data_IF_398650271492
#
_entry.id   IF_398650271492
#
_cell.length_a   1.000
_cell.length_b   1.000
_cell.length_c   1.000
_cell.angle_alpha   90.00
_cell.angle_beta   90.00
_cell.angle_gamma   90.00
#
_symmetry.space_group_name_H-M   'P 1'
#
loop_
_entity.id
_entity.type
_entity.pdbx_description
1 polymer ?
#
# COMPACT_ATOMS: atom_id res chain seq x y z
N UNK A 1 -44.05 -42.37 -31.30
CA UNK A 1 -44.47 -42.15 -29.74
C UNK A 1 -43.57 -42.42 -29.33
N UNK A 2 -42.26 -41.73 -28.45
CA UNK A 2 -42.47 -40.17 -28.42
C UNK A 2 -40.94 -39.94 -27.99
N UNK A 3 -40.13 -38.66 -28.36
CA UNK A 3 -38.88 -38.56 -27.89
C UNK A 3 -39.01 -37.48 -27.37
N UNK A 4 -38.38 -37.75 -25.67
CA UNK A 4 -38.78 -36.59 -24.97
C UNK A 4 -37.31 -35.92 -25.01
N UNK A 5 -37.01 -34.70 -25.83
CA UNK A 5 -36.22 -33.78 -25.53
C UNK A 5 -35.94 -33.02 -24.22
N UNK A 6 -35.40 -33.39 -23.66
CA UNK A 6 -34.68 -32.59 -22.26
C UNK A 6 -33.66 -31.44 -22.38
N UNK A 7 -35.27 -30.16 -22.80
CA UNK A 7 -34.39 -29.06 -22.88
C UNK A 7 -33.96 -28.38 -21.25
N UNK A 8 -32.72 -28.47 -21.31
CA UNK A 8 -31.71 -28.15 -20.50
C UNK A 8 -32.07 -26.49 -20.49
N UNK A 9 -32.76 -25.59 -19.05
CA UNK A 9 -32.57 -24.46 -19.09
C UNK A 9 -31.32 -24.01 -18.76
N UNK A 10 -30.72 -23.23 -19.63
CA UNK A 10 -29.52 -22.22 -19.41
C UNK A 10 -30.14 -21.27 -18.65
N UNK A 11 -29.44 -21.50 -17.18
CA UNK A 11 -29.29 -20.54 -16.52
C UNK A 11 -28.28 -19.34 -17.20
N UNK A 12 -28.50 -17.95 -17.02
CA UNK A 12 -27.57 -16.70 -17.69
C UNK A 12 -26.84 -16.98 -17.15
N UNK A 13 -25.31 -17.07 -17.30
CA UNK A 13 -24.17 -16.86 -16.54
C UNK A 13 -24.41 -15.63 -16.17
N UNK A 14 -23.88 -15.90 -14.55
CA UNK A 14 -23.84 -14.92 -13.56
C UNK A 14 -23.21 -13.73 -14.36
N UNK A 15 -23.04 -12.55 -14.60
CA UNK A 15 -22.01 -11.68 -14.50
C UNK A 15 -20.58 -11.45 -13.91
N UNK A 16 -19.37 -11.91 -14.61
CA UNK A 16 -18.42 -11.87 -13.62
C UNK A 16 -18.42 -10.81 -12.82
N UNK A 17 -17.77 -10.92 -11.50
CA UNK A 17 -17.95 -9.93 -10.27
C UNK A 17 -16.71 -8.55 -10.75
N UNK A 18 -15.90 -8.97 -11.50
CA UNK A 18 -15.03 -7.96 -12.18
C UNK A 18 -14.46 -8.21 -13.53
N UNK A 19 -15.25 -6.87 -14.32
CA UNK A 19 -15.19 -7.02 -16.03
C UNK A 19 -14.35 -6.38 -16.45
N UNK A 20 -13.36 -6.18 -17.60
CA UNK A 20 -12.61 -5.53 -18.41
C UNK A 20 -13.41 -4.63 -19.18
N UNK A 21 -13.13 -3.22 -18.77
CA UNK A 21 -13.86 -2.28 -19.28
C UNK A 21 -12.82 -1.93 -20.87
N UNK A 22 -11.12 -1.45 -20.23
CA UNK A 22 -10.33 -1.08 -21.40
C UNK A 22 -9.02 -1.13 -20.99
N UNK A 23 -8.01 -1.66 -21.97
CA UNK A 23 -6.95 -1.65 -21.54
C UNK A 23 -6.15 0.06 -22.36
N UNK A 24 -5.29 0.26 -20.91
CA UNK A 24 -4.44 1.41 -21.33
C UNK A 24 -3.04 0.97 -21.69
N UNK A 25 -1.91 2.33 -21.03
CA UNK A 25 -0.96 2.22 -21.85
C UNK A 25 -0.05 1.31 -20.48
N UNK A 26 -0.18 1.65 -19.04
CA UNK A 26 0.69 0.73 -17.89
C UNK A 26 -0.86 -0.22 -17.51
N UNK A 27 -1.68 0.24 -17.84
CA UNK A 27 -2.71 -0.72 -16.94
C UNK A 27 -4.08 -1.27 -17.60
N UNK A 28 -4.73 -1.77 -16.94
CA UNK A 28 -6.14 -2.31 -17.01
C UNK A 28 -7.10 -1.34 -16.40
N UNK A 29 -8.07 -1.35 -16.62
CA UNK A 29 -9.51 -0.64 -16.33
C UNK A 29 -10.66 -1.88 -15.88
N UNK A 30 -11.05 -1.93 -14.60
CA UNK A 30 -12.16 -2.84 -14.45
C UNK A 30 -12.97 -2.33 -14.11
N UNK A 31 -14.79 -2.80 -14.26
CA UNK A 31 -15.91 -3.15 -13.03
C UNK A 31 -15.95 -3.50 -12.27
N UNK A 32 -15.99 -3.05 -11.22
CA UNK A 32 -16.64 -3.52 -10.33
C UNK A 32 -17.83 -4.16 -10.23
N UNK A 33 -18.79 -5.13 -10.64
CA UNK A 33 -19.75 -5.20 -11.19
C UNK A 33 -20.74 -5.47 -10.61
N UNK A 34 -20.54 -5.98 -9.23
CA UNK A 34 -21.67 -6.24 -8.17
C UNK A 34 -21.33 -6.16 -6.89
N UNK A 35 -19.86 -5.05 -6.63
CA UNK A 35 -19.76 -4.52 -5.61
C UNK A 35 -18.61 -5.52 -4.09
N UNK A 36 -18.24 -6.47 -5.20
CA UNK A 36 -17.54 -7.37 -4.50
C UNK A 36 -16.16 -7.12 -3.85
N UNK A 37 -15.66 -5.89 -4.54
CA UNK A 37 -14.28 -5.24 -3.98
C UNK A 37 -14.90 -4.09 -3.18
N UNK A 38 -15.58 -3.12 -3.76
CA UNK A 38 -16.02 -2.06 -2.70
C UNK A 38 -16.71 -2.02 -1.43
N UNK A 39 -17.54 -3.87 -1.42
CA UNK A 39 -18.55 -3.60 -0.21
C UNK A 39 -17.57 -5.26 0.47
N UNK A 40 -16.53 -5.09 -0.02
CA UNK A 40 -15.77 -6.84 1.13
C UNK A 40 -15.59 -6.46 2.63
N UNK A 41 -15.68 -7.96 2.79
CA UNK A 41 -14.80 -7.43 4.42
C UNK A 41 -12.92 -7.79 4.16
N UNK A 42 -12.32 -6.91 4.57
CA UNK A 42 -11.24 -7.12 3.52
C UNK A 42 -10.22 -7.38 5.17
N UNK A 43 -10.81 -8.12 6.32
CA UNK A 43 -10.25 -8.04 7.73
C UNK A 43 -10.46 -9.51 8.17
N UNK A 44 -10.90 -10.52 7.63
CA UNK A 44 -11.05 -11.80 7.51
C UNK A 44 -10.58 -12.51 6.70
N UNK A 45 -10.50 -13.59 6.52
CA UNK A 45 -9.46 -14.70 5.96
C UNK A 45 -10.21 -14.81 4.64
N UNK A 46 -11.74 -15.43 4.83
CA UNK A 46 -12.23 -15.89 3.75
C UNK A 46 -13.44 -15.05 2.91
N UNK A 47 -14.02 -13.42 3.48
CA UNK A 47 -14.40 -12.40 2.62
C UNK A 47 -12.83 -11.77 1.56
N UNK A 48 -12.15 -11.51 2.75
CA UNK A 48 -10.91 -11.28 1.82
C UNK A 48 -10.45 -12.26 0.47
N UNK A 49 -10.64 -13.72 0.48
CA UNK A 49 -10.42 -14.05 -0.67
C UNK A 49 -11.44 -14.34 -2.11
N UNK A 50 -12.81 -13.78 -1.19
CA UNK A 50 -13.62 -13.66 -2.14
C UNK A 50 -13.26 -12.59 -3.56
N UNK A 51 -12.32 -11.44 -2.27
CA UNK A 51 -12.72 -10.37 -3.09
C UNK A 51 -11.20 -10.30 -4.20
N UNK A 52 -9.94 -10.98 -3.50
CA UNK A 52 -8.65 -11.67 -4.48
C UNK A 52 -9.23 -12.12 -5.65
N UNK A 53 -9.77 -13.36 -5.41
CA UNK A 53 -10.56 -14.34 -6.49
C UNK A 53 -11.55 -13.42 -7.49
N UNK A 54 -12.06 -13.03 -7.33
CA UNK A 54 -12.79 -11.94 -8.34
C UNK A 54 -11.93 -11.19 -8.93
N UNK A 55 -11.20 -9.90 -8.01
CA UNK A 55 -9.91 -9.69 -9.09
C UNK A 55 -8.66 -10.15 -9.96
N UNK A 56 -7.67 -11.58 -9.48
CA UNK A 56 -7.41 -12.42 -10.18
C UNK A 56 -8.57 -13.20 -11.04
N UNK A 57 -9.46 -13.91 -11.35
CA UNK A 57 -10.33 -14.60 -12.13
C UNK A 57 -10.71 -13.46 -13.38
N UNK A 58 -10.86 -12.17 -13.07
CA UNK A 58 -10.95 -11.46 -13.99
C UNK A 58 -10.35 -10.42 -14.74
N UNK A 59 -8.76 -10.46 -14.40
CA UNK A 59 -7.73 -10.33 -15.04
C UNK A 59 -7.43 -11.35 -15.93
N UNK A 60 -7.45 -12.97 -15.23
CA UNK A 60 -6.44 -13.89 -16.03
C UNK A 60 -7.69 -14.14 -17.18
N UNK A 61 -8.79 -13.66 -17.07
CA UNK A 61 -9.76 -13.87 -18.05
C UNK A 61 -8.94 -13.21 -19.66
N UNK A 62 -8.41 -12.13 -19.23
CA UNK A 62 -7.97 -11.26 -20.01
C UNK A 62 -6.25 -11.02 -20.57
N UNK A 63 -5.84 -11.47 -19.87
CA UNK A 63 -4.79 -11.56 -19.37
C UNK A 63 -3.62 -12.41 -19.20
N UNK A 64 -2.18 -13.06 -19.94
CA UNK A 64 -1.77 -14.06 -19.20
C UNK A 64 -1.21 -14.26 -17.76
N UNK A 65 -0.98 -15.47 -16.86
CA UNK A 65 -0.96 -15.62 -15.79
C UNK A 65 0.85 -15.42 -15.62
N UNK A 66 1.36 -13.82 -16.24
CA UNK A 66 2.80 -14.33 -15.64
C UNK A 66 3.17 -12.97 -15.19
N UNK A 67 2.24 -12.44 -13.61
CA UNK A 67 2.46 -11.80 -13.30
C UNK A 67 2.67 -12.38 -11.62
N UNK A 68 3.74 -12.19 -11.09
CA UNK A 68 3.94 -11.98 -9.29
C UNK A 68 3.26 -11.74 -8.44
N UNK A 69 3.56 -9.74 -8.78
CA UNK A 69 2.21 -8.87 -8.13
C UNK A 69 1.05 -8.96 -8.95
N UNK A 70 0.07 -8.45 -8.14
CA UNK A 70 -0.96 -7.67 -8.61
C UNK A 70 -1.21 -5.86 -7.53
N UNK A 71 -0.84 -5.10 -8.67
CA UNK A 71 -1.31 -3.55 -7.94
C UNK A 71 -2.40 -3.45 -8.17
N UNK A 72 -3.57 -2.66 -7.22
CA UNK A 72 -4.75 -2.62 -7.57
C UNK A 72 -4.55 -0.79 -7.28
N UNK A 73 -6.13 -0.26 -7.85
CA UNK A 73 -6.02 1.23 -7.17
C UNK A 73 -7.67 0.85 -7.89
N UNK A 74 -8.15 1.63 -6.69
CA UNK A 74 -9.73 1.97 -6.68
C UNK A 74 -10.38 3.13 -6.95
N UNK A 75 -11.35 3.81 -7.83
CA UNK A 75 -12.11 5.03 -7.62
C UNK A 75 -12.81 5.29 -6.71
N UNK A 76 -12.78 4.51 -5.39
CA UNK A 76 -13.49 4.44 -4.48
C UNK A 76 -12.69 4.00 -2.98
N UNK A 77 -12.98 4.81 -2.12
CA UNK A 77 -12.58 3.97 -0.74
C UNK A 77 -12.95 2.56 -0.02
N UNK A 78 -12.10 1.64 -0.23
CA UNK A 78 -12.49 0.53 1.02
C UNK A 78 -13.14 1.15 1.76
N UNK A 79 -13.78 -0.23 2.29
CA UNK A 79 -14.69 0.26 3.69
C UNK A 79 -13.34 0.89 4.68
N UNK A 80 -14.13 1.71 5.47
CA UNK A 80 -13.63 2.37 6.95
C UNK A 80 -12.41 1.55 7.47
N UNK A 81 -11.47 1.58 7.64
CA UNK A 81 -9.93 1.55 8.55
C UNK A 81 -9.15 0.34 7.45
N UNK A 82 -9.80 0.40 6.09
CA UNK A 82 -9.16 -0.21 5.26
C UNK A 82 -8.04 0.74 4.74
N UNK A 83 -6.64 1.11 4.27
CA UNK A 83 -5.76 1.86 3.98
C UNK A 83 -5.31 1.10 2.92
N UNK A 84 -3.89 1.57 2.60
CA UNK A 84 -3.30 0.59 1.19
C UNK A 84 -2.91 -0.44 2.39
N UNK A 85 -2.52 -1.79 1.56
CA UNK A 85 -2.27 -3.04 2.04
C UNK A 85 -1.46 -3.89 0.94
N UNK A 86 -0.43 -4.69 1.50
CA UNK A 86 0.14 -5.70 0.83
C UNK A 86 -0.23 -7.28 1.39
N UNK A 87 -0.86 -7.95 0.12
CA UNK A 87 -1.38 -9.39 0.79
C UNK A 87 -0.57 -10.67 0.29
N UNK A 88 0.31 -11.64 0.67
CA UNK A 88 0.84 -12.54 0.77
C UNK A 88 -0.11 -13.88 0.32
N UNK A 89 -0.12 -13.80 -0.89
CA UNK A 89 -1.05 -15.18 -1.30
C UNK A 89 0.39 -16.44 -1.46
N UNK A 90 1.70 -16.52 -1.57
CA UNK A 90 2.30 -17.59 -1.78
C UNK A 90 3.57 -16.81 -1.18
N UNK A 91 4.39 -17.78 -0.55
CA UNK A 91 5.71 -17.16 -0.12
C UNK A 91 6.90 -18.63 -0.17
N UNK A 92 7.53 -18.97 -0.57
CA UNK A 92 8.42 -19.83 -0.57
C UNK A 92 10.04 -19.25 -0.36
N UNK A 93 10.19 -17.84 0.10
CA UNK A 93 11.53 -17.15 0.55
C UNK A 93 11.75 -17.90 2.01
N UNK A 94 12.71 -18.31 2.31
CA UNK A 94 13.38 -18.14 4.02
C UNK A 94 13.98 -17.56 4.28
N UNK A 95 14.17 -17.58 5.51
CA UNK A 95 15.33 -16.92 6.65
C UNK A 95 14.97 -15.19 6.78
N UNK A 96 13.81 -15.08 6.28
CA UNK A 96 13.07 -13.60 6.38
C UNK A 96 11.99 -13.33 7.30
N UNK A 97 12.13 -14.52 8.44
CA UNK A 97 10.72 -13.95 9.33
C UNK A 97 9.47 -14.62 9.01
N UNK A 98 8.83 -14.45 7.98
CA UNK A 98 8.07 -14.93 7.40
C UNK A 98 7.28 -16.10 8.15
N UNK A 99 8.02 -17.30 8.48
CA UNK A 99 7.68 -18.05 9.09
C UNK A 99 6.97 -17.80 11.00
N UNK A 100 6.91 -16.52 11.07
CA UNK A 100 6.21 -15.90 12.31
C UNK A 100 5.28 -15.47 11.58
N UNK A 101 4.77 -14.67 10.61
CA UNK A 101 3.60 -13.99 10.14
C UNK A 101 2.61 -14.49 10.27
N UNK A 102 2.33 -16.00 10.49
CA UNK A 102 0.24 -16.39 10.87
C UNK A 102 -0.15 -16.29 12.00
N UNK A 103 1.16 -16.01 13.06
CA UNK A 103 0.84 -15.62 14.17
C UNK A 103 0.23 -14.51 14.67
N UNK A 104 0.56 -13.35 13.64
CA UNK A 104 0.36 -11.84 13.62
C UNK A 104 -0.71 -11.43 13.16
N UNK A 105 -1.01 -12.29 11.55
CA UNK A 105 -1.67 -11.92 10.75
C UNK A 105 -2.99 -13.21 10.19
N UNK A 106 -4.36 -13.11 10.60
CA UNK A 106 -5.17 -13.98 10.85
C UNK A 106 -5.45 -14.32 9.28
N UNK A 107 -5.21 -13.42 8.45
CA UNK A 107 -5.30 -13.77 7.01
C UNK A 107 -4.12 -14.77 6.35
N UNK A 108 -3.33 -14.81 7.17
CA UNK A 108 -1.88 -15.90 7.01
C UNK A 108 -2.34 -17.20 7.87
N UNK A 109 -2.80 -18.33 7.10
CA UNK A 109 -2.85 -19.57 7.64
C UNK A 109 -1.16 -20.33 8.22
N UNK A 110 -1.11 -21.11 8.79
CA UNK A 110 -0.10 -22.07 8.91
C UNK A 110 -0.31 -23.43 8.54
N UNK A 111 0.68 -24.05 8.37
CA UNK A 111 2.29 -23.29 7.75
C UNK A 111 2.36 -23.57 6.42
N UNK A 112 2.95 -22.36 6.57
CA UNK A 112 3.48 -21.63 5.10
C UNK A 112 3.80 -22.31 4.14
N UNK A 113 3.27 -21.12 3.01
CA UNK A 113 2.26 -20.88 1.57
C UNK A 113 2.23 -21.31 0.25
N UNK A 114 1.30 -22.12 -0.34
CA UNK A 114 0.96 -21.88 -1.80
C UNK A 114 -0.81 -21.65 -1.66
N UNK A 115 -1.25 -20.15 -1.15
CA UNK A 115 -2.71 -20.41 -1.73
C UNK A 115 -3.15 -20.40 -2.99
N UNK A 116 -2.23 -19.74 -3.71
CA UNK A 116 -2.32 -19.92 -5.31
C UNK A 116 -1.32 -20.96 -6.41
N UNK A 117 -1.57 -22.28 -6.13
CA UNK A 117 -1.02 -23.41 -6.21
C UNK A 117 -0.97 -23.56 -7.98
N UNK A 118 -1.59 -23.03 -8.94
CA UNK A 118 -2.04 -22.67 -10.20
C UNK A 118 -1.93 -21.39 -11.02
N UNK A 119 -1.48 -20.39 -10.54
CA UNK A 119 -1.01 -18.87 -10.71
C UNK A 119 0.55 -18.99 -10.30
N UNK A 120 1.02 -17.51 -11.14
CA UNK A 120 2.29 -17.06 -10.89
C UNK A 120 2.32 -16.59 -9.43
N UNK A 121 1.05 -15.54 -9.60
CA UNK A 121 0.65 -14.64 -8.18
C UNK A 121 1.25 -14.85 -7.12
N UNK A 122 1.69 -14.34 -6.18
CA UNK A 122 2.29 -14.44 -5.13
C UNK A 122 2.22 -13.24 -4.00
N UNK A 123 1.89 -12.02 -4.68
CA UNK A 123 1.24 -11.16 -4.09
C UNK A 123 0.45 -10.44 -4.14
N UNK A 124 -0.60 -9.67 -3.27
CA UNK A 124 -1.60 -8.46 -3.93
C UNK A 124 -1.15 -7.22 -3.22
N UNK A 125 -1.41 -6.22 -3.92
CA UNK A 125 -1.24 -4.83 -3.45
C UNK A 125 -2.34 -3.71 -3.89
N UNK A 126 -3.78 -3.71 -2.95
CA UNK A 126 -4.66 -2.97 -2.62
C UNK A 126 -4.08 -1.56 -2.20
N UNK A 127 -3.49 -0.25 -3.27
CA UNK A 127 -3.37 0.31 -3.08
C UNK A 127 -4.52 2.17 -2.35
N UNK A 128 -5.93 1.13 -2.81
CA UNK A 128 -7.26 1.78 -1.90
C UNK A 128 -7.23 2.95 -3.26
N UNK A 129 -7.93 4.03 -3.04
CA UNK A 129 -8.59 5.18 -3.66
C UNK A 129 -7.15 6.12 -4.35
N UNK A 130 -6.99 5.43 -5.73
CA UNK A 130 -5.94 6.44 -6.39
C UNK A 130 -5.72 7.79 -6.20
N UNK A 131 -6.85 8.90 -5.92
CA UNK A 131 -7.01 9.64 -5.85
C UNK A 131 -5.54 10.56 -4.99
N UNK A 132 -5.86 9.41 -3.83
CA UNK A 132 -4.64 9.51 -2.68
C UNK A 132 -3.09 10.04 -3.15
N UNK A 133 -2.87 9.31 -4.12
CA UNK A 133 -1.29 9.43 -5.00
C UNK A 133 -1.43 11.06 -5.71
N UNK A 134 -2.25 11.46 -5.88
CA UNK A 134 -2.46 13.10 -6.49
C UNK A 134 -2.25 14.22 -5.47
N UNK A 135 -2.12 15.29 -5.37
CA UNK A 135 -2.62 16.39 -5.51
C UNK A 135 -2.92 17.27 -5.76
N UNK A 136 -4.76 17.10 -6.07
CA UNK A 136 -5.69 17.90 -7.36
C UNK A 136 -5.28 19.20 -6.87
N UNK A 137 -5.35 19.67 -5.47
CA UNK A 137 -5.25 21.36 -5.09
C UNK A 137 -3.90 21.92 -5.80
N UNK A 138 -3.10 20.93 -6.29
CA UNK A 138 -1.43 21.11 -6.68
C UNK A 138 -1.39 21.12 -8.18
N UNK A 139 -2.10 20.13 -8.59
CA UNK A 139 -2.09 19.99 -10.04
C UNK A 139 -0.84 18.76 -10.25
N UNK A 140 -0.66 17.94 -9.21
CA UNK A 140 0.63 17.28 -9.42
C UNK A 140 0.43 15.56 -8.70
N UNK A 141 1.32 14.89 -9.05
CA UNK A 141 1.19 13.85 -8.07
C UNK A 141 1.92 14.07 -6.75
N UNK A 142 1.47 13.18 -5.62
CA UNK A 142 2.09 13.28 -4.16
C UNK A 142 3.32 11.99 -4.33
N UNK A 143 4.15 12.82 -4.38
CA UNK A 143 5.25 11.94 -4.44
C UNK A 143 5.97 11.49 -3.21
N UNK A 144 5.89 12.00 -2.28
CA UNK A 144 5.85 11.89 -0.53
C UNK A 144 5.18 10.73 -0.24
N UNK A 145 3.56 10.73 -0.66
CA UNK A 145 3.18 9.71 -0.44
C UNK A 145 2.97 8.34 -1.32
N UNK A 146 3.48 8.72 -2.47
CA UNK A 146 3.62 7.41 -3.68
C UNK A 146 4.87 7.11 -3.20
N UNK A 147 5.93 7.51 -2.76
CA UNK A 147 7.28 6.80 -2.16
C UNK A 147 6.84 5.70 -0.98
N UNK A 148 6.23 6.12 -0.21
CA UNK A 148 5.70 5.98 1.39
C UNK A 148 5.23 4.61 0.90
N UNK A 149 4.01 4.42 0.34
CA UNK A 149 2.97 3.96 0.58
C UNK A 149 3.53 2.61 -1.10
N UNK A 150 3.88 2.98 -1.95
CA UNK A 150 3.77 1.53 -2.70
C UNK A 150 5.18 0.88 -2.37
N UNK A 151 5.91 1.55 -1.81
CA UNK A 151 7.78 1.10 -1.70
C UNK A 151 6.89 0.48 -0.10
N UNK A 152 6.17 0.65 0.99
CA UNK A 152 5.75 -0.23 1.74
C UNK A 152 5.24 -1.09 2.23
N UNK A 153 4.50 -1.33 0.85
CA UNK A 153 3.10 -2.64 0.87
C UNK A 153 4.48 -3.54 0.00
N UNK A 154 5.09 -2.76 -1.29
CA UNK A 154 5.65 -3.99 -1.85
C UNK A 154 6.61 -4.54 -1.01
N UNK A 155 6.79 -3.63 -0.08
CA UNK A 155 7.91 -4.53 0.80
C UNK A 155 7.60 -5.37 1.50
N UNK A 156 6.23 -5.15 1.93
CA UNK A 156 5.64 -6.80 2.72
C UNK A 156 6.03 -7.90 2.48
N UNK A 157 6.24 -8.37 1.02
CA UNK A 157 6.57 -8.97 0.39
C UNK A 157 7.87 -10.44 0.61
N UNK A 158 8.68 -9.14 1.64
CA UNK A 158 9.79 -9.92 2.02
C UNK A 158 10.05 -9.05 3.81
N UNK A 159 9.67 -8.18 4.06
CA UNK A 159 10.47 -7.20 4.71
C UNK A 159 9.31 -6.89 5.98
N UNK A 160 10.11 -7.10 7.44
CA UNK A 160 10.15 -6.76 8.97
C UNK A 160 9.58 -7.72 9.55
N UNK A 161 9.65 -8.89 9.48
CA UNK A 161 9.12 -10.25 10.17
C UNK A 161 10.33 -10.68 10.88
N UNK A 162 11.54 -10.31 10.78
CA UNK A 162 12.37 -10.99 11.27
C UNK A 162 12.58 -10.76 12.62
N UNK A 163 13.40 -11.63 13.42
CA UNK A 163 13.15 -12.04 14.81
C UNK A 163 15.10 -12.44 14.85
N UNK A 164 15.70 -11.99 16.46
CA UNK A 164 17.14 -12.34 16.62
C UNK A 164 17.05 -13.30 18.14
N UNK A 165 18.13 -13.51 18.16
CA UNK A 165 18.40 -13.52 19.84
C UNK A 165 17.25 -14.56 20.77
N UNK A 166 16.94 -15.37 19.97
CA UNK A 166 15.53 -16.77 20.89
C UNK A 166 14.54 -16.57 20.50
N UNK A 167 14.10 -15.65 19.42
CA UNK A 167 12.80 -14.70 18.80
C UNK A 167 12.36 -13.50 19.04
N UNK A 168 13.42 -12.72 20.02
CA UNK A 168 13.33 -11.10 20.21
C UNK A 168 12.36 -10.49 18.97
N UNK A 169 11.63 -9.55 19.48
CA UNK A 169 10.73 -8.93 18.56
C UNK A 169 10.98 -7.27 18.31
N UNK A 170 12.03 -6.89 19.38
CA UNK A 170 12.74 -5.81 19.41
C UNK A 170 12.51 -4.99 18.22
N UNK A 171 13.01 -5.22 17.03
CA UNK A 171 13.25 -5.16 16.01
C UNK A 171 11.75 -3.76 15.06
N UNK A 172 10.72 -4.85 15.66
CA UNK A 172 9.43 -4.62 15.04
C UNK A 172 8.51 -3.74 16.09
N UNK A 173 8.05 -3.01 15.48
CA UNK A 173 6.98 -1.65 15.32
C UNK A 173 5.54 -2.08 15.04
N UNK A 174 5.31 -1.56 14.36
CA UNK A 174 3.72 -1.07 13.93
C UNK A 174 3.13 -2.85 13.42
N UNK A 175 2.25 -3.25 14.06
CA UNK A 175 1.85 -4.67 14.17
C UNK A 175 2.46 -5.62 13.84
N UNK A 176 3.77 -5.56 14.60
CA UNK A 176 4.79 -6.94 13.91
C UNK A 176 5.05 -7.03 12.66
N UNK A 177 4.82 -6.34 11.79
CA UNK A 177 5.22 -6.11 10.40
C UNK A 177 5.96 -4.87 10.09
N UNK A 178 6.09 -3.54 10.93
CA UNK A 178 7.14 -2.53 10.39
C UNK A 178 8.64 -2.57 10.95
N UNK A 179 9.30 -1.85 10.78
CA UNK A 179 10.54 -1.63 11.94
C UNK A 179 10.24 -0.44 12.80
N UNK A 180 10.58 -0.82 14.04
CA UNK A 180 10.33 -0.26 15.35
C UNK A 180 10.37 1.03 14.80
N UNK A 181 10.09 2.13 15.74
CA UNK A 181 10.45 4.14 15.41
C UNK A 181 11.94 3.74 16.08
N UNK A 182 12.38 3.15 16.90
CA UNK A 182 13.70 3.27 17.40
C UNK A 182 14.87 2.61 16.56
N UNK A 183 14.39 1.80 15.55
CA UNK A 183 15.28 1.17 14.20
C UNK A 183 16.14 2.09 13.79
N UNK A 184 17.43 2.12 13.38
CA UNK A 184 17.96 3.23 12.50
C UNK A 184 17.55 2.53 11.21
N UNK A 185 16.82 2.37 9.98
CA UNK A 185 16.99 1.77 8.99
C UNK A 185 17.14 2.90 7.70
N UNK A 186 17.62 4.08 8.12
CA UNK A 186 18.28 5.52 6.89
C UNK A 186 16.80 5.78 6.64
N UNK A 187 15.74 5.53 6.80
CA UNK A 187 14.81 6.00 6.16
C UNK A 187 13.62 5.12 5.63
N UNK A 188 13.97 3.58 5.82
CA UNK A 188 13.54 3.02 5.36
C UNK A 188 11.58 2.91 5.17
N UNK A 189 10.95 2.80 3.38
CA UNK A 189 9.46 2.86 3.22
C UNK A 189 8.67 1.66 4.45
N UNK A 190 9.66 0.78 4.74
CA UNK A 190 8.67 -0.08 6.18
C UNK A 190 9.12 0.78 7.69
N UNK A 191 8.94 1.74 7.76
CA UNK A 191 9.65 2.63 8.99
C UNK A 191 10.93 2.48 9.54
N UNK A 192 10.92 2.52 10.34
CA UNK A 192 12.32 3.25 11.53
C UNK A 192 13.06 4.50 11.10
N UNK A 193 13.89 4.83 11.36
CA UNK A 193 14.50 6.28 10.88
C UNK A 193 15.69 6.64 10.82
N UNK A 194 16.26 7.51 10.41
CA UNK A 194 17.68 7.71 10.22
C UNK A 194 18.01 8.43 11.33
N UNK A 195 18.58 7.83 12.59
CA UNK A 195 19.00 7.53 13.84
C UNK A 195 20.58 8.19 13.78
N UNK A 196 20.79 9.25 14.19
CA UNK A 196 21.84 9.74 14.03
C UNK A 196 22.67 9.60 16.10
N UNK A 197 23.77 9.11 16.15
CA UNK A 197 24.40 8.96 17.79
C UNK A 197 24.88 9.97 17.75
N UNK A 198 24.76 10.80 18.66
CA UNK A 198 25.28 12.27 19.52
C UNK A 198 26.54 11.98 20.07
N UNK A 199 27.08 10.65 20.48
CA UNK A 199 28.18 9.67 21.22
C UNK A 199 28.00 10.62 22.33
N UNK A 200 26.98 11.00 23.22
CA UNK A 200 26.98 11.31 24.10
C UNK A 200 25.70 10.18 25.30
N UNK A 201 25.24 9.52 24.49
CA UNK A 201 24.11 8.90 25.19
C UNK A 201 22.87 9.00 24.14
N UNK A 202 22.37 10.37 23.41
CA UNK A 202 21.76 10.92 22.93
C UNK A 202 21.21 10.20 21.34
N UNK A 203 20.28 10.52 20.63
CA UNK A 203 20.51 10.26 19.35
C UNK A 203 19.30 11.46 18.85
N UNK A 204 19.35 11.71 17.44
CA UNK A 204 18.66 12.45 16.72
C UNK A 204 18.28 11.79 15.47
N UNK A 205 16.98 12.06 15.09
CA UNK A 205 16.44 11.52 13.81
C UNK A 205 16.31 12.97 12.96
N UNK A 206 16.41 12.17 11.66
CA UNK A 206 16.23 13.64 10.87
C UNK A 206 14.99 12.65 9.74
N UNK A 207 14.08 14.28 9.23
CA UNK A 207 13.19 13.99 8.68
C UNK A 207 13.55 13.42 7.29
N UNK A 208 12.81 12.49 6.41
CA UNK A 208 13.24 12.22 5.26
C UNK A 208 12.13 12.86 4.09
N UNK A 209 12.72 13.89 3.17
CA UNK A 209 12.22 13.64 1.96
C UNK A 209 12.01 12.96 0.48
N UNK A 210 13.17 11.93 1.15
CA UNK A 210 12.47 10.72 0.19
C UNK A 210 13.07 9.08 0.87
N UNK A 211 12.22 8.22 0.72
CA UNK A 211 12.37 6.83 1.64
C UNK A 211 13.38 6.00 0.90
N UNK A 212 14.60 5.51 1.59
CA UNK A 212 15.10 4.34 0.98
C UNK A 212 15.42 2.79 1.67
N UNK A 213 15.50 2.19 0.88
CA UNK A 213 15.61 0.82 1.68
C UNK A 213 16.71 0.77 2.14
N UNK A 214 16.88 0.01 3.34
CA UNK A 214 18.23 0.00 4.17
C UNK A 214 18.81 -1.68 3.56
N UNK A 215 20.46 -1.51 4.19
CA UNK A 215 20.92 -2.83 3.54
C UNK A 215 20.47 -3.95 4.59
N UNK A 216 19.82 -3.82 5.44
CA UNK A 216 18.89 -5.06 5.85
C UNK A 216 17.32 -5.39 5.24
N UNK A 217 17.00 -4.38 4.73
CA UNK A 217 16.03 -4.74 3.59
C UNK A 217 16.35 -5.25 2.51
N UNK A 218 17.22 -4.46 1.78
CA UNK A 218 17.98 -5.07 0.76
C UNK A 218 18.20 -6.39 0.72
N UNK A 219 19.06 -6.77 1.92
CA UNK A 219 19.97 -8.33 2.05
C UNK A 219 17.88 -8.92 2.02
N UNK A 220 16.80 -8.86 2.93
CA UNK A 220 15.99 -10.03 2.93
C UNK A 220 15.11 -10.07 1.88
N UNK A 221 15.47 -8.74 0.92
CA UNK A 221 14.69 -8.95 -0.23
C UNK A 221 15.59 -9.93 -1.66
N UNK A 222 16.48 -10.29 -1.27
CA UNK A 222 17.65 -10.73 -2.07
C UNK A 222 18.27 -9.83 -3.28
N UNK A 223 18.38 -8.89 -2.54
CA UNK A 223 19.15 -7.47 -3.80
C UNK A 223 20.37 -7.28 -2.81
N UNK A 224 20.60 -7.79 -1.58
CA UNK A 224 22.30 -7.74 -1.23
C UNK A 224 22.80 -8.66 -0.44
N UNK A 225 23.92 -9.11 -1.14
CA UNK A 225 24.63 -10.19 -0.34
C UNK A 225 24.91 -9.66 1.12
N UNK A 226 24.89 -11.07 2.00
CA UNK A 226 25.51 -10.62 3.55
C UNK A 226 26.64 -9.72 4.17
N UNK A 227 27.96 -9.89 2.80
CA UNK A 227 29.05 -9.47 3.15
C UNK A 227 29.31 -7.44 2.68
N UNK A 228 28.11 -7.53 1.82
CA UNK A 228 28.05 -6.08 1.61
C UNK A 228 27.16 -4.80 2.87
N UNK A 229 25.93 -5.71 3.64
CA UNK A 229 25.17 -5.57 4.98
C UNK A 229 26.56 -4.93 5.98
N UNK A 230 26.01 -3.48 5.88
CA UNK A 230 26.61 -2.75 6.98
C UNK A 230 25.86 -2.97 8.16
N UNK A 231 26.79 -2.79 9.20
CA UNK A 231 26.35 -2.90 10.52
C UNK A 231 25.20 -1.40 10.85
N UNK A 232 24.00 -2.25 11.50
CA UNK A 232 23.03 -0.84 12.06
C UNK A 232 22.65 -1.21 13.76
N UNK A 233 22.46 -0.54 14.19
CA UNK A 233 21.29 -0.35 15.36
C UNK A 233 20.39 -0.22 15.85
N UNK A 234 19.78 -0.33 17.12
CA UNK A 234 18.70 0.21 17.82
C UNK A 234 19.12 0.80 19.01
N UNK A 235 17.85 1.92 19.02
CA UNK A 235 17.81 2.52 20.53
C UNK A 235 16.75 1.87 21.56
N UNK A 236 17.35 1.22 21.94
CA UNK A 236 17.60 0.25 23.48
C UNK A 236 16.66 1.46 24.81
N UNK A 237 15.92 1.13 25.57
CA UNK A 237 15.30 2.32 26.70
C UNK A 237 15.32 3.27 26.43
N UNK A 238 14.61 3.70 25.28
CA UNK A 238 14.56 5.45 25.15
C UNK A 238 13.72 6.07 26.15
N UNK A 239 14.45 7.39 26.72
CA UNK A 239 13.43 8.09 27.31
C UNK A 239 14.19 9.83 27.24
N UNK A 240 13.82 10.46 28.18
CA UNK A 240 14.44 11.98 27.69
C UNK A 240 13.79 12.38 26.10
N UNK A 241 12.66 12.14 26.29
CA UNK A 241 12.39 12.47 24.67
C UNK A 241 11.71 14.13 24.54
N UNK A 242 13.50 15.24 24.77
CA UNK A 242 12.92 16.42 24.73
C UNK A 242 12.02 17.24 23.24
N UNK A 243 12.11 16.59 22.51
CA UNK A 243 11.18 17.04 21.10
C UNK A 243 10.42 16.75 21.18
N UNK A 244 9.70 15.70 21.86
CA UNK A 244 8.16 15.29 22.02
C UNK A 244 7.04 16.11 22.01
N UNK A 245 6.02 16.12 21.15
CA UNK A 245 5.27 16.99 21.09
C UNK A 245 4.20 16.93 22.02
N UNK A 246 4.24 15.74 22.56
CA UNK A 246 3.48 15.31 23.68
C UNK A 246 3.66 16.43 25.03
N UNK A 247 2.39 16.60 25.62
CA UNK A 247 2.51 17.97 26.72
C UNK A 247 3.13 16.97 27.82
N UNK A 248 3.24 15.79 28.11
CA UNK A 248 4.23 15.02 28.82
C UNK A 248 5.64 14.51 29.07
N UNK A 249 5.92 14.98 27.84
CA UNK A 249 7.27 14.69 26.94
C UNK A 249 7.66 13.40 26.92
N UNK A 250 6.35 12.44 26.71
CA UNK A 250 6.72 10.90 26.61
C UNK A 250 6.95 10.35 25.54
N UNK A 251 8.00 9.98 25.36
CA UNK A 251 8.73 9.05 24.25
C UNK A 251 7.39 8.71 23.53
N UNK A 252 7.90 8.40 22.12
CA UNK A 252 7.18 7.79 21.06
C UNK A 252 7.20 6.63 21.45
N UNK A 253 5.89 5.26 21.02
CA UNK A 253 6.23 3.84 21.47
C UNK A 253 6.76 3.60 20.31
N UNK A 254 7.46 2.28 20.51
CA UNK A 254 8.14 1.97 19.18
C UNK A 254 7.53 1.52 17.83
N UNK A 255 5.71 1.55 17.88
CA UNK A 255 4.80 1.22 17.01
C UNK A 255 4.50 2.07 16.34
N UNK A 256 5.26 3.92 16.71
CA UNK A 256 4.80 4.83 16.15
C UNK A 256 5.26 5.31 15.04
N UNK A 257 5.26 5.46 13.53
CA UNK A 257 5.45 5.76 12.31
C UNK A 257 5.76 7.07 11.70
N UNK A 258 5.63 8.10 12.30
CA UNK A 258 6.30 9.71 12.09
C UNK A 258 6.60 10.29 12.93
N UNK A 259 7.37 11.51 13.38
CA UNK A 259 7.86 12.23 13.99
C UNK A 259 6.18 13.28 14.14
N UNK A 260 5.96 13.53 15.75
CA UNK A 260 5.03 15.00 15.62
C UNK A 260 5.90 16.07 15.78
N UNK A 261 7.21 16.00 15.96
CA UNK A 261 8.18 17.55 16.15
C UNK A 261 9.28 17.11 15.00
N UNK A 262 9.18 18.26 14.15
CA UNK A 262 10.23 18.41 13.14
C UNK A 262 11.87 17.76 13.13
N UNK A 263 12.17 17.67 13.93
CA UNK A 263 13.01 16.93 14.69
C UNK A 263 12.69 15.81 15.66
N UNK A 264 13.37 15.10 16.22
CA UNK A 264 13.08 14.02 17.49
C UNK A 264 14.17 13.44 17.78
N UNK A 265 14.61 14.01 19.05
CA UNK A 265 16.26 14.09 20.52
C UNK A 265 15.29 12.81 21.74
N UNK A 266 16.73 11.73 21.46
CA UNK A 266 16.04 10.90 22.56
C UNK A 266 17.12 10.31 23.42
N UNK A 267 16.96 10.11 24.67
CA UNK A 267 18.62 9.15 25.12
C UNK A 267 18.12 7.88 25.33
N UNK A 268 19.12 6.81 25.01
CA UNK A 268 19.13 5.61 25.54
C UNK A 268 20.20 4.84 25.54
N UNK A 269 20.02 3.45 25.12
CA UNK A 269 21.48 2.90 24.66
C UNK A 269 21.02 2.61 23.47
N UNK A 270 22.85 2.51 22.99
CA UNK A 270 22.86 2.48 21.71
C UNK A 270 23.13 0.00 21.48
N UNK A 271 22.08 -0.70 20.44
CA UNK A 271 22.29 -1.65 20.50
C UNK A 271 22.44 -1.72 18.89
N UNK A 272 24.24 -2.11 18.91
CA UNK A 272 25.04 -2.69 17.22
C UNK A 272 23.76 -3.83 16.89
N UNK A 273 23.82 -4.27 16.02
CA UNK A 273 22.95 -5.32 14.65
C UNK A 273 24.08 -5.36 13.85
N UNK A 274 24.10 -6.60 13.61
CA UNK A 274 24.74 -7.52 11.93
C UNK A 274 24.41 -8.28 11.90
N UNK A 275 24.35 -8.52 10.09
CA UNK A 275 23.10 -9.39 9.47
C UNK A 275 23.40 -11.18 9.98
N UNK A 276 24.94 -11.34 10.51
CA UNK A 276 25.20 -12.26 11.81
C UNK A 276 23.51 -12.32 12.96
N UNK A 277 23.59 -11.61 13.54
CA UNK A 277 22.51 -11.93 14.33
C UNK A 277 21.22 -12.40 14.25
N UNK A 278 20.60 -11.80 12.68
CA UNK A 278 19.44 -12.04 12.26
C UNK A 278 19.79 -13.75 11.60
N UNK A 279 20.81 -13.97 11.00
CA UNK A 279 20.93 -15.56 10.44
C UNK A 279 20.89 -16.16 11.02
N UNK A 280 21.71 -15.82 12.45
CA UNK A 280 21.34 -16.93 13.44
C UNK A 280 20.19 -17.13 13.93
N UNK A 281 19.34 -16.55 13.94
CA UNK A 281 18.21 -17.25 14.45
C UNK A 281 17.09 -17.37 13.35
N UNK A 282 17.36 -16.86 12.15
CA UNK A 282 16.54 -17.24 11.24
C UNK A 282 16.55 -17.94 9.56
N UNK A 283 18.09 -18.21 9.67
CA UNK A 283 18.69 -18.70 8.99
C UNK A 283 19.41 -17.89 8.01
N UNK A 284 20.07 -18.45 6.85
CA UNK A 284 20.03 -17.66 5.62
C UNK A 284 19.12 -17.70 5.14
N UNK A 285 19.18 -16.58 4.20
CA UNK A 285 18.17 -16.09 3.16
C UNK A 285 18.14 -17.06 1.98
N UNK A 286 16.96 -18.05 1.97
CA UNK A 286 16.83 -18.78 0.45
C UNK A 286 15.69 -18.72 -0.78
N UNK A 287 15.72 -18.39 -1.93
CA UNK A 287 17.26 -18.34 -1.95
C UNK A 287 18.53 -16.98 -1.37
N UNK A 288 19.51 -17.40 -1.83
CA UNK A 288 20.54 -16.69 -1.79
C UNK A 288 20.31 -15.49 -2.59
N UNK A 289 21.32 -14.45 -2.32
CA UNK A 289 21.32 -13.13 -3.57
C UNK A 289 21.75 -13.73 -4.34
N UNK A 290 22.76 -14.35 -4.38
CA UNK A 290 22.98 -14.67 -6.06
C UNK A 290 22.13 -15.38 -7.01
N UNK A 291 21.17 -16.20 -6.39
CA UNK A 291 20.38 -16.81 -6.53
C UNK A 291 18.69 -16.52 -7.02
N UNK A 292 18.66 -15.24 -6.27
CA UNK A 292 17.54 -14.41 -5.94
C UNK A 292 16.81 -13.33 -7.59
N UNK A 293 15.70 -13.74 -7.79
CA UNK A 293 15.20 -12.59 -9.21
C UNK A 293 15.81 -11.29 -8.41
N UNK A 294 16.20 -10.36 -9.39
CA UNK A 294 16.41 -8.86 -9.49
C UNK A 294 15.48 -8.30 -10.11
N UNK A 295 14.67 -8.56 -10.89
CA UNK A 295 13.29 -8.15 -11.33
C UNK A 295 12.20 -9.12 -11.26
N UNK A 296 11.16 -8.18 -10.97
CA UNK A 296 9.65 -8.78 -10.37
C UNK A 296 8.27 -8.30 -11.63
N UNK A 297 8.28 -9.40 -11.75
CA UNK A 297 6.62 -8.84 -12.41
C UNK A 297 5.43 -8.64 -11.72
N UNK A 298 4.36 -7.43 -12.73
CA UNK A 298 4.06 -6.59 -11.83
C UNK A 298 3.06 -5.83 -12.56
N UNK A 299 1.55 -6.16 -12.46
CA UNK A 299 0.41 -5.81 -13.59
C UNK A 299 -0.16 -5.04 -12.68
N UNK A 300 -1.11 -3.57 -13.05
CA UNK A 300 -1.33 -2.45 -12.72
C UNK A 300 -2.70 -2.52 -12.87
N UNK A 301 -3.98 -2.52 -12.22
CA UNK A 301 -5.70 -2.56 -12.24
C UNK A 301 -5.67 -1.13 -11.75
N UNK A 302 -6.88 -0.92 -12.48
CA UNK A 302 -7.53 0.32 -12.19
C UNK A 302 -9.34 -0.57 -11.71
N UNK A 303 -10.07 -0.22 -10.41
CA UNK A 303 -11.27 -1.21 -10.50
C UNK A 303 -11.77 0.04 -9.70
N UNK A 304 -13.53 0.39 -11.15
CA UNK A 304 -14.28 1.45 -10.84
C UNK A 304 -15.66 1.03 -10.88
N UNK A 305 -16.61 1.54 -10.31
CA UNK A 305 -17.72 1.01 -10.10
C UNK A 305 -18.31 1.32 -11.55
N UNK A 306 -19.41 0.73 -12.51
CA UNK A 306 -20.09 0.33 -13.69
C UNK A 306 -20.11 1.46 -14.65
N UNK A 307 -21.06 2.48 -13.59
CA UNK A 307 -21.41 3.30 -14.15
C UNK A 307 -20.82 4.54 -14.37
N UNK A 308 -19.39 4.72 -13.39
CA UNK A 308 -18.37 5.77 -13.68
C UNK A 308 -17.77 6.06 -14.80
N UNK A 309 -18.04 7.47 -15.12
CA UNK A 309 -17.07 7.34 -16.85
C UNK A 309 -15.73 8.45 -15.82
N UNK A 310 -14.64 7.80 -16.45
CA UNK A 310 -13.60 7.96 -16.45
C UNK A 310 -12.96 9.21 -17.15
N UNK A 311 -12.73 10.24 -16.71
CA UNK A 311 -11.97 11.38 -18.05
C UNK A 311 -10.62 11.03 -18.55
N UNK A 312 -10.26 11.97 -19.92
CA UNK A 312 -8.86 11.40 -20.27
C UNK A 312 -7.92 11.86 -19.28
N UNK A 313 -8.32 13.02 -18.14
CA UNK A 313 -6.89 13.85 -17.20
C UNK A 313 -6.87 12.72 -15.98
N UNK A 314 -8.14 12.14 -15.88
CA UNK A 314 -8.12 11.62 -14.41
C UNK A 314 -7.08 10.36 -15.00
N UNK A 315 -7.41 9.47 -15.99
CA UNK A 315 -6.41 8.45 -16.81
C UNK A 315 -5.21 8.38 -17.07
N UNK A 316 -4.87 10.12 -17.46
CA UNK A 316 -3.18 10.53 -17.79
C UNK A 316 -3.18 10.55 -16.62
N UNK A 317 -4.09 11.21 -15.34
CA UNK A 317 -3.29 11.31 -13.73
C UNK A 317 -2.38 9.86 -13.59
N UNK A 318 -3.24 8.71 -13.59
CA UNK A 318 -3.30 7.72 -12.88
C UNK A 318 -2.15 6.99 -13.50
N UNK A 319 -1.75 6.81 -15.30
CA UNK A 319 -0.87 6.57 -15.76
C UNK A 319 0.44 6.94 -15.28
N UNK A 320 0.49 8.55 -15.18
CA UNK A 320 1.57 8.97 -13.89
C UNK A 320 1.75 8.33 -12.81
N UNK A 321 0.86 8.09 -12.22
CA UNK A 321 1.16 7.32 -10.73
C UNK A 321 1.74 6.10 -10.53
N UNK A 322 1.21 4.95 -12.01
CA UNK A 322 2.03 4.03 -11.99
C UNK A 322 3.06 4.23 -12.62
N UNK A 323 3.42 5.03 -13.74
CA UNK A 323 5.05 5.04 -14.19
C UNK A 323 5.80 5.83 -12.58
N UNK A 324 5.22 6.19 -11.71
CA UNK A 324 5.95 7.09 -10.38
C UNK A 324 6.55 5.99 -9.78
N UNK A 325 5.26 5.09 -9.37
CA UNK A 325 5.59 3.86 -8.48
C UNK A 325 6.25 2.95 -9.02
N UNK A 326 6.87 2.84 -10.41
CA UNK A 326 8.07 1.89 -11.07
C UNK A 326 9.22 2.38 -10.41
N UNK A 327 9.44 3.86 -11.03
CA UNK A 327 10.91 4.90 -11.07
C UNK A 327 10.90 4.80 -9.55
N UNK A 328 10.15 4.74 -8.60
CA UNK A 328 10.83 5.19 -7.22
C UNK A 328 10.53 3.73 -6.50
N UNK A 329 10.18 2.37 -6.88
CA UNK A 329 10.68 1.42 -6.56
C UNK A 329 12.20 1.34 -7.29
N UNK A 330 12.17 1.46 -8.09
CA UNK A 330 14.04 1.27 -8.74
C UNK A 330 15.19 2.74 -7.83
N UNK A 331 14.74 3.61 -7.45
CA UNK A 331 15.22 4.53 -6.47
C UNK A 331 15.10 4.26 -5.69
N UNK A 332 13.93 3.54 -4.65
CA UNK A 332 14.02 3.38 -3.60
C UNK A 332 15.30 1.79 -3.29
N UNK A 333 15.22 0.75 -4.14
CA UNK A 333 16.14 -0.21 -4.33
C UNK A 333 17.84 0.23 -4.44
N UNK A 334 18.01 1.21 -4.77
CA UNK A 334 19.14 1.92 -5.03
C UNK A 334 19.85 0.96 -6.62
N UNK A 335 19.00 0.87 -7.40
CA UNK A 335 19.21 0.52 -8.55
C UNK A 335 19.21 -0.99 -8.54
N UNK A 336 19.05 -1.59 -7.64
CA UNK A 336 19.27 -3.13 -7.19
C UNK A 336 17.99 -4.13 -7.77
N UNK A 337 17.07 -3.92 -7.60
CA UNK A 337 15.68 -4.30 -8.05
C UNK A 337 15.06 -3.82 -9.50
N UNK A 338 14.41 -4.37 -10.00
CA UNK A 338 13.70 -3.60 -10.96
C UNK A 338 11.94 -4.36 -11.45
N UNK A 339 11.32 -3.36 -11.55
CA UNK A 339 9.91 -3.93 -11.91
C UNK A 339 9.71 -3.72 -13.42
N UNK A 340 8.77 -4.92 -13.58
CA UNK A 340 8.54 -5.31 -15.20
C UNK A 340 7.02 -5.34 -15.26
N UNK A 341 6.12 -4.22 -16.21
CA UNK A 341 5.18 -3.78 -15.72
C UNK A 341 4.52 -4.59 -16.95
N UNK A 342 3.48 -6.33 -16.47
CA UNK A 342 3.28 -7.02 -17.25
C UNK A 342 1.60 -6.75 -17.95
N UNK A 343 1.23 -5.07 -17.35
CA UNK A 343 0.18 -4.92 -18.12
C UNK A 343 0.46 -4.11 -19.25
N UNK A 344 1.77 -3.44 -19.65
CA UNK A 344 2.05 -2.68 -20.23
C UNK A 344 1.79 -2.91 -21.81
N UNK A 345 1.22 -2.06 -22.11
CA UNK A 345 0.89 -2.23 -23.78
C UNK A 345 1.46 -1.09 -25.11
N UNK A 346 2.21 -1.20 -26.16
CA UNK A 346 2.29 -0.42 -26.97
C UNK A 346 0.59 -0.01 -28.05
N UNK A 347 -0.44 -0.59 -27.39
CA UNK A 347 -1.97 -0.80 -28.37
C UNK A 347 -2.27 0.58 -28.42
N UNK A 348 -2.50 1.06 -29.24
CA UNK A 348 -3.27 2.66 -29.09
C UNK A 348 -4.56 2.72 -28.32
N UNK A 349 -4.40 3.33 -27.23
CA UNK A 349 -5.70 3.07 -26.56
C UNK A 349 -6.68 4.54 -27.36
N UNK A 350 -8.09 4.44 -27.32
CA UNK A 350 -9.13 4.70 -27.66
C UNK A 350 -9.42 6.03 -26.42
N UNK A 351 -9.24 7.39 -27.24
CA UNK A 351 -9.36 8.56 -26.56
C UNK A 351 -10.77 8.36 -25.55
N UNK A 352 -10.31 8.62 -24.47
CA UNK A 352 -11.31 8.56 -23.67
C UNK A 352 -11.89 9.88 -23.55
N UNK A 353 -13.65 10.33 -23.02
CA UNK A 353 -14.28 11.58 -23.14
C UNK A 353 -13.60 12.80 -22.51
N UNK A 354 -13.85 13.94 -22.77
CA UNK A 354 -13.09 15.38 -22.28
C UNK A 354 -14.54 15.33 -21.21
N UNK A 355 -14.10 15.69 -20.24
CA UNK A 355 -14.99 16.08 -18.80
C UNK A 355 -15.20 17.41 -18.52
N UNK A 356 -14.27 18.35 -19.08
CA UNK A 356 -14.30 19.79 -19.44
C UNK A 356 -15.52 20.00 -19.30
N UNK A 357 -16.25 21.36 -18.92
CA UNK A 357 -17.21 21.80 -19.18
C UNK A 357 -16.80 22.94 -20.42
N UNK A 358 -17.18 22.35 -21.57
CA UNK A 358 -17.15 23.62 -22.46
C UNK A 358 -17.04 24.97 -21.94
N UNK A 359 -16.50 26.17 -22.63
CA UNK A 359 -16.82 26.83 -21.96
C UNK A 359 -17.60 27.85 -23.34
N UNK A 360 -17.89 26.67 -24.39
CA UNK A 360 -18.69 27.92 -25.36
C UNK A 360 -19.84 27.03 -26.14
N UNK A 361 -20.28 26.26 -24.81
CA UNK A 361 -21.46 26.07 -24.92
C UNK A 361 -22.71 27.59 -24.76
N UNK A 362 -22.57 28.07 -25.83
CA UNK A 362 -23.73 28.71 -26.45
C UNK A 362 -25.08 27.93 -26.45
N UNK A 363 -25.94 28.43 -25.71
CA UNK A 363 -27.01 27.63 -25.13
C UNK A 363 -27.79 27.09 -26.76
N UNK A 364 -28.11 25.91 -27.12
CA UNK A 364 -29.55 25.64 -27.83
C UNK A 364 -30.69 25.96 -27.97
N UNK A 365 -30.65 26.97 -28.84
CA UNK A 365 -32.33 27.43 -28.48
C UNK A 365 -33.29 26.75 -28.79
N UNK A 366 -33.85 25.71 -28.07
CA UNK A 366 -35.21 25.49 -27.83
C UNK A 366 -36.11 26.12 -27.94
N UNK A 367 -36.41 26.83 -29.81
CA UNK A 367 -38.13 27.45 -29.69
C UNK A 367 -38.73 26.78 -28.82
N UNK A 368 -39.52 26.90 -28.14
CA UNK A 368 -40.80 26.99 -27.05
C UNK A 368 -41.32 28.37 -27.24
N UNK A 369 -42.01 28.54 -27.81
CA UNK A 369 -43.39 29.53 -27.85
C UNK A 369 -44.30 29.37 -26.69
N UNK A 370 -44.22 31.07 -26.29
CA UNK A 370 -45.79 31.53 -24.90
C UNK A 370 -45.29 30.92 -23.67
N UNK A 371 -46.08 32.15 -23.01
CA UNK A 371 -46.50 32.31 -21.81
C UNK A 371 -45.89 33.14 -20.84
N UNK A 372 -47.17 34.44 -21.22
CA UNK A 372 -47.21 35.35 -20.17
C UNK A 372 -47.61 35.13 -18.64
N UNK A 373 -46.96 35.40 -17.68
CA UNK A 373 -47.50 36.25 -17.00
C UNK A 373 -46.59 36.23 -15.39
N UNK A 374 -46.12 37.07 -15.18
CA UNK A 374 -46.81 38.22 -13.59
C UNK A 374 -45.43 37.63 -12.36
N UNK A 375 -44.64 38.62 -12.21
CA UNK A 375 -43.99 38.44 -10.70
C UNK A 375 -43.36 39.84 -10.92
N UNK A 376 -44.09 40.68 -9.71
CA UNK A 376 -43.97 41.94 -8.83
C UNK A 376 -42.85 42.30 -7.32
N UNK A 377 -42.22 42.89 -7.56
CA UNK A 377 -41.46 43.03 -6.26
C UNK A 377 -40.62 42.17 -5.66
N UNK A 378 -39.37 42.84 -5.46
CA UNK A 378 -39.05 44.51 -4.36
C UNK A 378 -37.89 44.52 -4.20
N UNK A 379 -37.17 45.36 -3.95
CA UNK A 379 -35.95 45.98 -2.73
C UNK A 379 -34.93 45.08 -2.15
N UNK A 380 -33.79 45.57 -2.59
CA UNK A 380 -33.13 47.27 -2.73
C UNK A 380 -31.48 46.93 -2.20
N UNK A 381 -30.81 47.81 -2.61
CA UNK A 381 -29.80 48.25 -3.24
C UNK A 381 -29.16 49.12 -2.08
N UNK A 382 -27.71 48.81 -1.88
CA UNK A 382 -26.14 49.17 -1.49
C UNK A 382 -26.63 50.27 -0.71
N UNK A 383 -25.42 49.95 0.35
CA UNK A 383 -24.35 51.40 0.47
C UNK A 383 -23.24 50.72 1.10
N UNK A 384 -21.94 50.99 0.92
CA UNK A 384 -21.24 52.00 0.64
C UNK A 384 -19.84 52.42 1.33
N UNK A 385 -18.67 52.58 0.42
CA UNK A 385 -17.84 53.69 1.42
C UNK A 385 -16.12 53.01 1.20
N UNK A 386 -15.82 54.21 0.43
CA UNK A 386 -14.49 53.65 0.05
C UNK A 386 -13.77 54.02 1.04
N UNK A 387 -12.38 54.01 0.97
CA UNK A 387 -11.26 54.32 1.79
C UNK A 387 -9.73 53.93 1.45
N UNK A 388 -8.62 54.68 1.21
CA UNK A 388 -7.61 54.79 0.56
C UNK A 388 -6.24 54.33 1.63
N UNK A 389 -5.67 53.50 1.12
CA UNK A 389 -4.22 54.16 0.95
C UNK A 389 -3.13 53.61 2.19
N UNK A 390 -1.79 53.01 1.46
CA UNK A 390 -0.59 52.69 1.88
C UNK A 390 -0.29 52.22 3.26
N UNK A 391 0.73 51.21 3.20
CA UNK A 391 2.32 50.98 2.77
C UNK A 391 2.63 50.05 4.84
N UNK A 392 2.89 49.56 4.55
CA UNK A 392 4.50 48.91 5.13
C UNK A 392 4.46 47.75 5.77
N UNK A 393 5.86 46.90 5.43
CA UNK A 393 6.39 45.63 6.31
C UNK A 393 5.72 45.35 7.58
N UNK A 394 5.62 43.68 8.21
CA UNK A 394 6.65 43.52 8.92
C UNK A 394 6.00 41.85 9.42
N UNK A 395 7.00 40.99 9.02
CA UNK A 395 6.88 39.68 10.00
C UNK A 395 5.27 39.87 11.23
N UNK A 396 4.79 38.17 11.11
CA UNK A 396 4.65 37.50 12.24
C UNK A 396 3.89 36.27 11.80
N UNK A 397 4.84 35.39 12.39
CA UNK A 397 4.23 33.55 12.46
C UNK A 397 2.85 34.08 13.41
N UNK A 398 2.04 32.73 13.53
CA UNK A 398 1.11 31.94 13.98
C UNK A 398 0.07 31.57 13.50
N UNK A 399 -0.63 29.96 13.73
CA UNK A 399 -0.21 29.49 14.61
C UNK A 399 -1.98 28.98 14.53
N UNK A 400 -1.88 27.83 14.78
CA UNK A 400 -3.31 26.76 15.27
C UNK A 400 -4.31 26.94 14.53
N UNK A 401 -4.97 25.63 13.90
CA UNK A 401 -5.63 24.88 14.42
C UNK A 401 -6.72 23.97 13.80
N UNK A 402 -5.97 22.36 14.18
CA UNK A 402 -6.73 22.02 15.07
C UNK A 402 -7.69 20.79 14.56
N UNK A 403 -7.37 19.81 14.17
CA UNK A 403 -7.84 18.75 13.05
C UNK A 403 -7.69 17.25 13.73
N UNK A 404 -8.02 16.24 14.46
CA UNK A 404 -7.69 15.31 14.53
C UNK A 404 -7.59 14.45 13.18
N UNK A 405 -6.29 14.46 12.79
CA UNK A 405 -6.33 13.25 11.89
C UNK A 405 -6.53 11.93 11.95
N UNK A 406 -7.33 11.08 12.03
CA UNK A 406 -7.48 9.78 11.95
C UNK A 406 -6.97 9.16 10.34
N UNK A 407 -5.68 9.19 10.08
CA UNK A 407 -4.51 9.05 8.70
C UNK A 407 -4.57 7.65 8.71
N UNK A 408 -5.16 7.65 7.78
CA UNK A 408 -5.65 6.01 7.23
C UNK A 408 -4.61 4.56 7.74
N UNK A 409 -4.96 4.03 8.68
CA UNK A 409 -3.91 3.10 8.98
C UNK A 409 -3.77 2.07 8.05
N UNK A 410 -2.53 1.42 8.21
CA UNK A 410 -2.29 -0.13 7.30
C UNK A 410 -2.74 -0.73 8.12
N UNK A 411 -3.99 -1.74 8.09
CA UNK A 411 -4.61 -1.99 9.60
C UNK A 411 -4.32 -3.68 9.79
N UNK A 412 -3.19 -3.87 10.01
CA UNK A 412 -3.20 -5.12 11.03
C UNK A 412 -3.30 -4.85 12.32
N UNK A 413 -4.67 -5.05 12.80
CA UNK A 413 -4.95 -4.72 14.41
C UNK A 413 -4.65 -6.87 14.77
N UNK A 414 -4.31 -6.36 16.33
CA UNK A 414 -4.09 -7.57 16.72
C UNK A 414 -4.73 -7.00 18.41
N UNK A 415 -5.79 -8.26 18.61
CA UNK A 415 -6.84 -7.89 19.59
C UNK A 415 -6.08 -8.80 20.27
N UNK A 416 -5.94 -8.28 21.72
CA UNK A 416 -5.48 -9.15 22.83
C UNK A 416 -6.36 -10.22 23.46
N UNK A 417 -5.60 -11.34 23.75
CA UNK A 417 -5.85 -12.21 25.15
C UNK A 417 -6.80 -12.67 25.60
N UNK A 418 -7.73 -13.57 25.15
CA UNK A 418 -8.45 -14.71 26.09
C UNK A 418 -8.15 -15.95 26.69
N UNK A 419 -8.01 -16.16 27.81
CA UNK A 419 -7.83 -17.62 28.15
C UNK A 419 -8.40 -18.95 27.75
N UNK A 420 -8.28 -19.63 27.16
CA UNK A 420 -8.05 -21.36 27.83
C UNK A 420 -9.44 -22.11 26.80
N UNK A 421 -8.67 -23.29 26.55
CA UNK A 421 -9.14 -24.64 27.34
C UNK A 421 -8.19 -25.45 26.25
N UNK A 422 -8.04 -26.59 26.78
CA UNK A 422 -7.04 -27.51 26.30
C UNK A 422 -8.19 -28.73 25.52
N UNK A 423 -7.71 -29.09 24.52
CA UNK A 423 -8.33 -30.47 23.96
C UNK A 423 -7.12 -30.99 23.29
N UNK A 424 -6.61 -32.44 23.94
CA UNK A 424 -5.57 -33.43 23.41
C UNK A 424 -5.38 -33.70 21.97
N UNK A 425 -4.51 -33.94 21.24
CA UNK A 425 -3.99 -34.37 19.96
C UNK A 425 -4.91 -35.49 19.34
N UNK A 426 -4.59 -35.49 18.32
CA UNK A 426 -4.75 -36.33 17.23
C UNK A 426 -3.54 -36.73 16.02
N UNK A 427 -2.70 -36.55 15.80
CA UNK A 427 -1.77 -36.59 14.81
C UNK A 427 -2.23 -37.54 13.36
N UNK A 428 -2.27 -37.59 12.42
CA UNK A 428 -1.38 -38.31 11.08
C UNK A 428 -0.45 -37.57 10.62
N UNK A 429 0.91 -38.31 10.36
CA UNK A 429 1.53 -38.35 9.62
C UNK A 429 0.90 -38.36 8.13
N UNK A 430 1.98 -37.70 7.55
CA UNK A 430 1.78 -37.94 6.19
C UNK A 430 3.28 -37.19 5.37
N UNK A 431 3.39 -38.10 4.25
CA UNK A 431 4.91 -38.49 3.87
C UNK A 431 4.86 -37.08 2.46
N UNK A 432 5.85 -36.42 2.49
CA UNK A 432 6.56 -35.53 1.82
C UNK A 432 6.66 -36.34 0.32
N UNK A 433 6.58 -35.95 -0.33
CA UNK A 433 6.49 -36.16 -1.80
C UNK A 433 7.26 -34.78 -2.71
N UNK A 434 8.06 -34.21 -2.86
CA UNK A 434 8.73 -32.95 -2.93
C UNK A 434 8.36 -33.02 -4.96
N UNK A 435 7.98 -32.25 -5.30
CA UNK A 435 8.25 -32.28 -7.00
C UNK A 435 8.68 -30.57 -7.29
N UNK A 436 9.82 -30.72 -7.10
CA UNK A 436 10.27 -29.25 -8.28
C UNK A 436 9.50 -28.79 -9.17
N UNK A 437 9.10 -27.71 -9.15
CA UNK A 437 9.07 -27.17 -10.56
C UNK A 437 10.13 -26.84 -11.27
N UNK A 438 10.21 -26.76 -12.70
CA UNK A 438 10.65 -26.10 -13.14
C UNK A 438 10.84 -24.37 -13.85
N UNK A 439 12.01 -23.98 -13.54
CA UNK A 439 12.04 -22.42 -13.71
C UNK A 439 11.44 -22.20 -15.06
#
# INVERSE_FOLDING_TARGET
LAALAALASARPAAAAPIELVEARRNFMVFNDVDGTVEHNNWFARDPFFVGYQAIEDGFLAVHPDDSQFIAIYTTFELPAGVGAFFQSMANDVHGIGYEHAAAIDAIIPAPYFDDTPKSQVFGFMHMNDWTWHVLPELGGLDEEWISLVFGQELGHAWLSFVRYDDGKTDLLGRALAHWSFYLQTGGSPIQGHDWVDNQDGTFTAHPHDSFQYSDLDLYLMGLMGAKEVQPWFLIQDPHDCVDSAKPDKSCAPADAFQFQAPTYTVSGTRKDFTIDDIILFEGERIPSYEDSPKSFDISFLLIKRPDEVLCEDELEAIEAVVERSIEMWVEQTRGRGALVNRTASDRPTAPAPSCTPDPSGTGGESESDGGTSGGAGTTGTSSGGDGSSSSSDSDASAGSSGGQDDVGSCACRSEGGGRGRAISLLAPLLLAAGRRRRR
#
